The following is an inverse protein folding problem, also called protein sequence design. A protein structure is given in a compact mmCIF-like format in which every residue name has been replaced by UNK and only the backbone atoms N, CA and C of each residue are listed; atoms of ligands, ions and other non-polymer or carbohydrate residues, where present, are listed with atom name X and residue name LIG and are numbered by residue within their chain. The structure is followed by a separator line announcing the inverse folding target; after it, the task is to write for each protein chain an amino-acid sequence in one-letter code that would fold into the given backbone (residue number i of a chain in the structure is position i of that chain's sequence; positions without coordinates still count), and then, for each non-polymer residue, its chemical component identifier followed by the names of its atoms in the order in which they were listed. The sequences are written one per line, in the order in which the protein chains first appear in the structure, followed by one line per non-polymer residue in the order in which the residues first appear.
data_IF_429331088591
#
_entry.id   IF_429331088591
#
_cell.length_a   1.000
_cell.length_b   1.000
_cell.length_c   1.000
_cell.angle_alpha   90.00
_cell.angle_beta   90.00
_cell.angle_gamma   90.00
#
_symmetry.space_group_name_H-M   'P 1'
#
loop_
_entity.id
_entity.type
_entity.pdbx_description
1 polymer ?
#
# COMPACT_ATOMS: atom_id res chain seq x y z
N UNK A 1 48.48 51.73 -25.51
CA UNK A 1 47.51 52.52 -24.40
C UNK A 1 46.72 51.47 -23.40
N UNK A 2 47.20 51.17 -22.90
CA UNK A 2 47.79 51.52 -20.93
C UNK A 2 46.73 51.84 -19.99
N UNK A 3 46.22 50.81 -19.32
CA UNK A 3 46.91 50.91 -17.75
C UNK A 3 47.35 51.71 -17.27
N UNK A 4 46.46 52.01 -15.97
CA UNK A 4 46.42 52.51 -14.90
C UNK A 4 45.74 51.59 -13.77
N UNK A 5 46.66 50.71 -12.72
CA UNK A 5 46.91 51.27 -11.86
C UNK A 5 46.74 51.23 -10.58
N UNK A 6 46.51 50.21 -9.55
CA UNK A 6 47.09 50.49 -8.07
C UNK A 6 46.09 51.26 -7.62
N UNK A 7 45.97 51.27 -5.61
CA UNK A 7 46.20 50.51 -4.62
C UNK A 7 45.46 50.35 -3.81
N UNK A 8 46.35 49.47 -2.57
CA UNK A 8 45.68 48.50 -1.64
C UNK A 8 44.91 49.47 -0.78
N UNK A 9 44.53 48.23 0.46
CA UNK A 9 44.35 48.14 1.77
C UNK A 9 44.91 49.02 2.80
N UNK A 10 43.91 49.59 3.86
CA UNK A 10 44.40 49.82 5.42
C UNK A 10 43.03 50.23 6.39
N UNK A 11 42.55 48.84 7.08
CA UNK A 11 42.62 49.09 8.01
C UNK A 11 42.33 50.45 9.53
N UNK A 12 40.63 49.55 9.48
CA UNK A 12 40.25 50.22 11.24
C UNK A 12 40.49 50.77 12.03
N UNK A 13 39.26 51.35 12.92
CA UNK A 13 39.06 51.99 14.60
C UNK A 13 37.55 52.13 14.21
N UNK A 14 36.35 51.28 14.75
CA UNK A 14 36.14 51.05 15.81
C UNK A 14 34.57 52.34 16.73
N UNK A 15 33.48 51.91 16.89
CA UNK A 15 32.61 52.43 17.75
C UNK A 15 31.65 51.40 17.96
N UNK A 16 31.65 51.29 19.23
CA UNK A 16 30.86 50.03 20.33
C UNK A 16 28.87 49.83 19.88
N UNK A 17 28.48 48.90 20.15
CA UNK A 17 27.54 48.40 20.19
C UNK A 17 27.36 46.50 20.71
N UNK A 18 27.16 46.93 22.07
CA UNK A 18 27.10 45.51 22.66
C UNK A 18 25.89 44.88 22.80
N UNK A 19 25.91 43.91 22.18
CA UNK A 19 24.52 42.68 22.52
C UNK A 19 24.95 41.07 22.77
N UNK A 20 25.43 40.90 23.73
CA UNK A 20 25.79 39.70 24.47
C UNK A 20 24.21 38.71 24.38
N UNK A 21 24.52 38.13 22.90
CA UNK A 21 23.39 37.29 23.21
C UNK A 21 23.72 35.69 22.61
N UNK A 22 23.88 35.17 23.99
CA UNK A 22 24.47 33.41 23.53
C UNK A 22 22.70 32.54 23.07
N UNK A 23 22.51 32.87 22.23
CA UNK A 23 21.43 32.52 21.73
C UNK A 23 22.34 30.75 20.56
N UNK A 24 22.26 30.08 21.67
CA UNK A 24 23.01 28.75 21.43
C UNK A 24 22.37 28.03 20.06
N UNK A 25 22.76 27.78 19.12
CA UNK A 25 22.61 27.20 17.75
C UNK A 25 21.83 25.69 18.09
N UNK A 26 20.38 25.77 18.40
CA UNK A 26 20.04 24.38 18.46
C UNK A 26 20.04 24.07 17.52
N UNK A 27 21.26 23.41 16.41
CA UNK A 27 21.08 22.51 15.85
C UNK A 27 20.14 21.52 16.19
N UNK A 28 18.56 21.59 15.74
CA UNK A 28 17.73 20.07 15.92
C UNK A 28 18.58 18.99 15.36
N UNK A 29 18.39 17.86 16.03
CA UNK A 29 18.94 16.66 15.66
C UNK A 29 18.11 16.76 14.23
N UNK A 30 18.60 16.17 13.13
CA UNK A 30 17.89 16.08 11.90
C UNK A 30 16.90 14.82 12.48
N UNK A 31 15.76 14.87 11.89
CA UNK A 31 15.11 13.62 12.05
C UNK A 31 15.44 12.98 10.91
N UNK A 32 16.22 11.66 11.09
CA UNK A 32 16.50 10.44 10.40
C UNK A 32 15.42 10.50 9.54
N UNK A 33 16.03 10.35 8.61
CA UNK A 33 14.44 9.89 6.94
C UNK A 33 14.81 8.47 7.62
N UNK A 34 13.59 7.79 7.84
CA UNK A 34 12.86 6.77 7.71
C UNK A 34 12.51 6.09 6.43
N UNK A 35 13.23 5.34 6.17
CA UNK A 35 12.84 4.64 4.90
C UNK A 35 12.06 2.99 4.68
N UNK A 36 10.72 2.95 4.13
CA UNK A 36 10.39 1.65 4.34
C UNK A 36 9.93 0.80 2.98
N UNK A 37 10.31 -0.41 3.58
CA UNK A 37 10.60 -1.17 2.40
C UNK A 37 9.70 -2.94 2.85
N UNK A 38 9.94 -3.39 1.84
CA UNK A 38 9.66 -4.71 1.82
C UNK A 38 9.81 -6.28 1.49
N UNK A 39 9.25 -7.32 1.56
CA UNK A 39 9.45 -8.44 1.04
C UNK A 39 8.53 -9.28 1.00
N UNK A 40 8.05 -9.82 0.05
CA UNK A 40 7.31 -10.54 -0.63
C UNK A 40 7.60 -12.43 -0.20
N UNK A 41 7.19 -12.90 0.40
CA UNK A 41 8.09 -14.49 1.17
C UNK A 41 7.41 -15.59 0.48
N UNK A 42 8.21 -15.92 0.26
CA UNK A 42 7.57 -17.89 -0.02
C UNK A 42 8.63 -19.09 -0.35
N UNK A 43 8.39 -20.16 -0.45
CA UNK A 43 8.92 -21.31 -0.20
C UNK A 43 10.09 -21.95 -1.24
N UNK A 44 9.12 -21.06 -2.51
CA UNK A 44 9.53 -21.48 -3.87
C UNK A 44 11.22 -20.20 -3.82
N UNK A 45 11.33 -19.44 -2.90
CA UNK A 45 12.28 -18.61 -3.20
C UNK A 45 13.57 -18.71 -1.98
N UNK A 46 13.33 -19.93 -1.63
CA UNK A 46 14.10 -20.42 -0.43
C UNK A 46 15.33 -21.01 -1.48
N UNK A 47 16.75 -20.79 -1.18
CA UNK A 47 18.44 -21.03 -1.08
C UNK A 47 18.95 -21.44 -0.23
N UNK A 48 19.64 -22.43 -0.11
CA UNK A 48 19.35 -23.80 -0.66
C UNK A 48 17.69 -24.06 -0.42
N UNK A 49 17.30 -24.99 -1.73
CA UNK A 49 15.75 -25.03 -1.12
C UNK A 49 15.95 -26.61 -1.06
N UNK A 50 14.66 -26.78 -0.69
CA UNK A 50 13.50 -26.40 -0.68
C UNK A 50 12.32 -25.70 0.26
N UNK A 51 12.10 -24.87 0.72
CA UNK A 51 11.04 -24.02 1.66
C UNK A 51 10.04 -24.62 1.79
N UNK A 52 9.05 -24.08 2.49
CA UNK A 52 7.49 -24.80 2.70
C UNK A 52 6.78 -23.86 1.72
N UNK A 53 6.42 -25.09 1.15
CA UNK A 53 5.06 -24.88 -0.69
C UNK A 53 4.19 -24.43 0.04
N UNK A 54 3.53 -24.26 1.23
CA UNK A 54 2.71 -23.80 1.72
C UNK A 54 2.23 -22.65 2.45
N UNK A 55 3.56 -22.26 2.89
CA UNK A 55 3.73 -21.19 3.51
C UNK A 55 3.93 -19.87 2.43
N UNK A 56 3.39 -18.56 2.98
CA UNK A 56 3.07 -17.36 1.80
C UNK A 56 3.29 -16.34 2.95
N UNK A 57 4.29 -15.39 2.79
CA UNK A 57 3.92 -14.05 3.87
C UNK A 57 4.45 -12.78 2.82
N UNK A 58 4.18 -11.85 4.05
CA UNK A 58 5.00 -10.60 3.46
C UNK A 58 5.55 -10.00 4.85
N UNK A 59 6.54 -9.40 4.91
CA UNK A 59 7.47 -8.61 5.63
C UNK A 59 7.23 -6.98 5.14
N UNK A 60 7.10 -6.33 6.19
CA UNK A 60 7.32 -4.45 6.01
C UNK A 60 8.17 -4.48 7.23
N UNK A 61 9.23 -3.43 6.54
CA UNK A 61 10.84 -3.18 6.89
C UNK A 61 10.79 -1.69 7.05
N UNK A 62 11.09 -1.04 8.36
CA UNK A 62 11.18 0.37 8.89
C UNK A 62 12.38 0.22 8.73
N UNK A 63 13.69 1.42 7.65
CA UNK A 63 14.50 1.52 8.31
C UNK A 63 15.06 2.48 8.82
N UNK A 64 16.15 2.74 9.61
CA UNK A 64 16.73 4.34 9.85
C UNK A 64 18.32 3.91 10.22
N UNK A 65 18.72 4.49 9.45
CA UNK A 65 20.48 4.40 9.82
C UNK A 65 20.76 4.97 10.90
N UNK A 66 19.79 5.84 11.46
CA UNK A 66 20.40 6.83 12.69
C UNK A 66 21.24 7.92 12.33
N UNK A 67 21.72 8.54 13.16
CA UNK A 67 22.60 10.11 12.61
C UNK A 67 24.37 9.56 12.19
N UNK A 68 24.75 8.76 11.95
CA UNK A 68 25.90 7.86 11.62
C UNK A 68 26.59 8.01 12.85
N UNK A 69 26.11 7.86 14.03
CA UNK A 69 26.91 7.63 14.95
C UNK A 69 26.90 5.91 15.25
N UNK A 70 27.79 5.28 15.96
CA UNK A 70 28.08 3.46 16.40
C UNK A 70 26.25 3.34 17.08
N UNK A 71 25.85 2.39 16.26
CA UNK A 71 24.59 1.81 17.37
C UNK A 71 23.78 2.79 17.21
N UNK A 72 23.76 3.99 16.21
CA UNK A 72 22.87 4.80 15.94
C UNK A 72 21.35 4.32 14.83
N UNK A 73 21.23 3.19 14.51
CA UNK A 73 20.66 2.78 13.53
C UNK A 73 19.49 1.58 13.87
N UNK A 74 18.67 1.61 13.00
CA UNK A 74 17.52 0.48 13.62
C UNK A 74 17.17 0.00 12.63
N UNK A 75 16.48 -1.42 12.64
CA UNK A 75 15.38 -1.23 11.85
C UNK A 75 14.14 -2.48 12.35
N UNK A 76 12.49 -2.16 11.55
CA UNK A 76 11.70 -2.33 12.45
C UNK A 76 11.38 -3.61 11.33
N UNK A 77 10.33 -5.05 12.08
CA UNK A 77 9.91 -5.40 11.01
C UNK A 77 8.53 -5.67 11.18
N UNK A 78 7.78 -5.97 10.46
CA UNK A 78 5.94 -6.67 10.76
C UNK A 78 5.64 -6.97 10.02
N UNK A 79 5.51 -8.73 10.28
CA UNK A 79 4.93 -9.77 9.53
C UNK A 79 3.45 -9.99 9.19
N UNK A 80 2.94 -10.51 8.11
CA UNK A 80 1.62 -10.85 7.82
C UNK A 80 1.85 -12.43 6.94
N UNK A 81 2.05 -13.43 7.64
CA UNK A 81 2.28 -14.77 6.87
C UNK A 81 1.40 -15.79 7.64
N UNK A 82 0.87 -16.40 6.47
CA UNK A 82 -0.07 -17.75 6.42
C UNK A 82 0.49 -18.83 6.19
N UNK A 83 0.03 -20.20 6.54
CA UNK A 83 0.39 -21.19 7.02
C UNK A 83 2.35 -21.97 7.13
N UNK A 84 2.61 -20.96 7.98
CA UNK A 84 3.85 -21.09 8.78
C UNK A 84 3.89 -22.06 10.18
N UNK A 85 4.29 -23.02 9.87
CA UNK A 85 4.89 -23.42 11.83
C UNK A 85 5.51 -22.16 12.12
N UNK A 86 5.74 -22.84 13.78
CA UNK A 86 5.91 -21.76 13.98
C UNK A 86 7.45 -21.14 13.93
N UNK A 87 7.98 -19.85 13.85
CA UNK A 87 9.45 -19.48 13.55
C UNK A 87 9.91 -19.60 14.72
N UNK A 88 11.48 -20.50 13.78
CA UNK A 88 12.66 -20.46 14.73
C UNK A 88 13.81 -19.11 14.76
N UNK A 89 14.01 -19.00 13.69
CA UNK A 89 14.68 -17.61 13.22
C UNK A 89 14.03 -16.35 12.19
N UNK A 90 14.61 -15.58 12.28
CA UNK A 90 14.01 -14.56 11.32
C UNK A 90 15.48 -13.34 10.80
N UNK A 91 15.95 -13.40 9.51
CA UNK A 91 17.08 -12.60 9.41
C UNK A 91 17.12 -11.79 8.06
N UNK A 92 17.71 -10.49 8.06
CA UNK A 92 17.56 -9.76 6.46
C UNK A 92 19.56 -10.92 6.34
N UNK A 93 19.27 -10.95 4.72
CA UNK A 93 20.93 -11.51 3.94
C UNK A 93 21.18 -10.60 2.99
N UNK A 94 22.72 -10.30 2.93
CA UNK A 94 23.10 -10.03 1.52
C UNK A 94 22.86 -11.46 0.62
N UNK A 95 22.47 -11.06 -0.42
CA UNK A 95 22.81 -11.79 -1.72
C UNK A 95 21.50 -11.54 -2.52
N UNK A 96 21.93 -11.67 -3.84
CA UNK A 96 20.94 -11.33 -4.78
C UNK A 96 19.94 -13.02 -5.15
N UNK A 97 18.68 -12.65 -5.60
CA UNK A 97 18.18 -13.94 -6.22
C UNK A 97 18.44 -14.99 -6.55
N UNK A 98 18.41 -15.92 -6.11
CA UNK A 98 19.06 -17.38 -6.20
C UNK A 98 20.33 -17.53 -5.98
N UNK A 99 20.68 -16.52 -5.14
CA UNK A 99 22.27 -16.66 -4.68
C UNK A 99 21.81 -17.01 -2.55
N UNK A 100 22.56 -18.08 -1.64
CA UNK A 100 22.15 -18.09 -0.51
C UNK A 100 22.61 -17.00 0.14
N UNK A 101 23.86 -16.35 -0.20
CA UNK A 101 24.03 -15.34 0.44
C UNK A 101 24.53 -15.34 2.04
N UNK A 102 24.75 -14.44 2.35
CA UNK A 102 25.52 -14.15 4.02
C UNK A 102 24.28 -13.28 4.81
N UNK A 103 24.46 -14.09 6.54
CA UNK A 103 23.31 -13.10 7.13
C UNK A 103 24.05 -11.66 7.37
N UNK A 104 23.08 -10.34 7.69
CA UNK A 104 23.22 -9.42 8.28
C UNK A 104 22.70 -8.78 9.46
N UNK A 105 21.08 -8.83 9.25
CA UNK A 105 20.55 -8.76 10.64
C UNK A 105 19.75 -9.86 10.98
N UNK A 106 19.53 -10.24 12.46
CA UNK A 106 18.59 -11.09 12.96
C UNK A 106 18.20 -10.23 13.16
N UNK A 107 16.18 -10.40 12.86
CA UNK A 107 15.10 -9.91 12.89
C UNK A 107 14.34 -11.12 14.18
N UNK A 108 13.38 -9.60 14.77
CA UNK A 108 12.53 -10.33 15.68
C UNK A 108 11.29 -11.60 14.59
N UNK A 109 11.24 -12.73 15.24
CA UNK A 109 10.50 -13.61 14.29
C UNK A 109 9.04 -13.44 14.95
N UNK A 110 7.87 -13.45 13.62
CA UNK A 110 6.93 -13.56 13.95
C UNK A 110 5.98 -14.42 15.02
N UNK A 111 5.24 -14.19 15.42
CA UNK A 111 4.26 -14.78 16.42
C UNK A 111 3.37 -16.40 15.37
N UNK A 112 2.88 -17.07 16.63
CA UNK A 112 2.76 -18.61 16.12
C UNK A 112 1.30 -18.37 14.55
N UNK A 113 1.03 -17.09 15.11
CA UNK A 113 -0.08 -17.07 13.74
C UNK A 113 0.22 -16.49 12.94
N UNK A 114 1.33 -15.78 12.58
CA UNK A 114 2.26 -15.62 11.25
C UNK A 114 2.41 -13.76 11.53
N UNK A 115 1.95 -13.32 12.63
CA UNK A 115 1.96 -12.13 12.59
C UNK A 115 2.95 -11.41 13.84
N UNK A 116 2.57 -10.23 14.26
CA UNK A 116 3.94 -9.46 14.83
C UNK A 116 4.92 -8.64 14.35
N UNK A 117 5.44 -8.17 15.09
CA UNK A 117 6.36 -7.39 14.61
C UNK A 117 7.92 -7.14 15.64
N UNK A 118 9.20 -6.07 15.65
CA UNK A 118 9.71 -5.12 16.22
C UNK A 118 11.14 -5.03 15.89
N UNK A 119 11.27 -4.36 16.59
CA UNK A 119 12.71 -3.51 16.17
C UNK A 119 14.09 -4.02 16.78
N UNK A 120 14.75 -3.67 15.84
CA UNK A 120 16.62 -4.23 16.41
C UNK A 120 17.21 -2.98 16.21
N UNK A 121 17.40 -2.83 17.77
CA UNK A 121 18.20 -1.29 17.83
C UNK A 121 19.71 -1.08 17.97
N UNK A 122 20.46 -0.73 18.15
CA UNK A 122 21.86 -0.44 17.93
C UNK A 122 22.65 -1.07 16.95
N UNK A 123 22.37 -0.62 15.65
CA UNK A 123 22.65 -1.19 14.24
C UNK A 123 23.64 -0.01 14.13
N UNK A 124 24.84 -0.97 13.32
CA UNK A 124 25.64 -0.16 12.25
C UNK A 124 25.02 0.55 11.52
N UNK A 125 25.30 1.87 11.39
CA UNK A 125 24.48 3.03 10.46
C UNK A 125 24.63 2.50 8.79
N UNK A 126 25.96 1.90 8.96
CA UNK A 126 27.20 1.92 7.40
C UNK A 126 25.75 0.35 6.79
N UNK A 127 25.57 -0.52 7.94
CA UNK A 127 24.77 -1.82 7.71
C UNK A 127 23.50 -1.71 7.20
N UNK A 128 22.75 -0.73 7.97
CA UNK A 128 21.31 -0.18 7.99
C UNK A 128 21.39 0.54 6.29
N UNK A 129 22.43 1.21 6.31
CA UNK A 129 22.17 2.13 5.01
C UNK A 129 22.72 1.17 3.80
N UNK A 130 23.24 0.02 3.60
CA UNK A 130 23.83 -0.59 2.80
C UNK A 130 22.63 -1.50 2.01
N UNK A 131 21.86 -2.00 3.38
CA UNK A 131 20.48 -2.35 2.79
C UNK A 131 19.58 -1.04 2.23
N UNK A 132 19.30 0.01 2.51
CA UNK A 132 18.72 0.88 2.07
C UNK A 132 19.21 1.18 0.69
N UNK A 133 20.37 0.99 0.26
CA UNK A 133 21.11 1.52 -1.31
C UNK A 133 20.85 0.34 -2.31
N UNK A 134 20.74 -0.78 -1.75
CA UNK A 134 20.76 -2.26 -2.47
C UNK A 134 19.56 -2.78 -2.10
N UNK A 135 18.34 -2.86 -2.34
CA UNK A 135 17.41 -3.51 -1.15
C UNK A 135 17.21 -4.93 -2.12
N UNK A 136 17.52 -5.16 -3.76
CA UNK A 136 17.31 -6.23 -4.25
C UNK A 136 18.56 -6.90 -4.33
N UNK A 137 19.65 -6.01 -3.63
CA UNK A 137 20.89 -7.36 -3.47
C UNK A 137 20.55 -7.72 -1.82
N UNK A 138 19.54 -7.93 -1.64
CA UNK A 138 19.17 -8.17 0.20
C UNK A 138 17.80 -9.15 0.35
N UNK A 139 17.85 -9.75 0.88
CA UNK A 139 16.45 -10.79 0.98
C UNK A 139 16.23 -10.93 2.65
N UNK A 140 14.62 -10.89 2.69
CA UNK A 140 14.36 -11.86 4.27
C UNK A 140 14.11 -13.15 4.32
N UNK A 141 14.60 -13.67 5.07
CA UNK A 141 14.68 -15.38 5.04
C UNK A 141 13.98 -15.49 7.09
N UNK A 142 13.03 -16.86 6.99
CA UNK A 142 12.22 -17.06 7.99
C UNK A 142 12.51 -18.45 8.20
N UNK A 143 12.93 -19.17 9.32
CA UNK A 143 13.53 -20.42 9.32
C UNK A 143 12.42 -21.25 10.23
N UNK A 144 12.11 -22.40 10.16
CA UNK A 144 11.20 -23.23 11.32
C UNK A 144 12.18 -24.49 11.22
N UNK A 145 11.58 -25.28 12.45
CA UNK A 145 12.23 -26.35 12.74
C UNK A 145 12.02 -27.47 11.33
N UNK A 146 11.26 -27.82 10.83
CA UNK A 146 11.32 -28.15 9.28
C UNK A 146 12.12 -27.57 8.46
N UNK A 147 12.55 -26.69 8.38
CA UNK A 147 12.73 -25.88 7.17
C UNK A 147 14.07 -24.94 7.71
N UNK A 148 15.66 -25.78 8.50
CA UNK A 148 16.02 -24.92 8.91
C UNK A 148 16.88 -23.79 8.07
N UNK A 149 17.43 -24.47 6.46
CA UNK A 149 17.82 -23.17 5.83
C UNK A 149 17.03 -22.16 5.39
N UNK A 150 15.75 -22.20 5.85
CA UNK A 150 14.06 -21.32 5.34
C UNK A 150 13.34 -22.07 4.76
N UNK A 151 12.19 -21.54 5.56
CA UNK A 151 10.54 -22.23 5.44
C UNK A 151 9.82 -20.75 4.06
N UNK A 152 10.17 -20.07 4.08
CA UNK A 152 10.17 -18.72 3.44
C UNK A 152 11.37 -17.36 3.30
N UNK A 153 11.18 -17.17 2.15
CA UNK A 153 12.28 -16.11 1.52
C UNK A 153 11.60 -15.34 0.68
N UNK A 154 12.03 -13.98 0.77
CA UNK A 154 12.11 -13.27 -0.59
C UNK A 154 13.34 -11.75 -0.41
N UNK A 155 13.41 -11.34 -1.75
CA UNK A 155 14.47 -10.21 -1.64
C UNK A 155 13.54 -9.00 -1.13
N UNK A 156 13.91 -7.95 -0.31
CA UNK A 156 14.08 -6.93 -0.16
C UNK A 156 14.08 -5.86 -1.03
N UNK A 157 12.73 -5.50 -1.25
CA UNK A 157 12.26 -4.83 -2.47
C UNK A 157 11.58 -2.83 -1.59
N UNK A 158 11.73 -2.09 -2.83
CA UNK A 158 11.03 -0.61 -2.53
C UNK A 158 9.82 -0.92 -2.96
N UNK A 159 9.13 -2.16 -3.16
CA UNK A 159 8.00 -2.32 -2.98
C UNK A 159 6.78 -1.81 -1.89
N UNK A 160 6.18 -0.81 -2.56
CA UNK A 160 4.41 -0.16 -1.27
C UNK A 160 3.67 -0.80 -1.27
N UNK A 161 2.75 -1.60 -1.00
CA UNK A 161 1.88 -2.79 -0.71
C UNK A 161 0.71 -1.71 -1.01
N UNK A 162 0.56 -1.40 -2.55
CA UNK A 162 -1.12 -0.61 -2.35
C UNK A 162 -2.61 -1.38 -2.81
N UNK A 163 -2.97 -1.67 -1.78
CA UNK A 163 -4.36 -2.70 -1.52
C UNK A 163 -5.53 -1.69 -2.61
N UNK A 164 -6.09 -1.98 -3.78
CA UNK A 164 -6.95 -1.30 -4.06
C UNK A 164 -8.31 -2.16 -4.22
N UNK A 165 -9.37 -1.70 -3.59
CA UNK A 165 -10.66 -2.34 -3.45
C UNK A 165 -11.60 -1.12 -4.37
N UNK A 166 -12.24 -1.91 -5.13
CA UNK A 166 -13.43 -1.67 -5.75
C UNK A 166 -14.70 -2.04 -5.78
N UNK A 167 -15.84 -0.99 -5.56
CA UNK A 167 -17.24 -1.28 -5.12
C UNK A 167 -18.18 -0.18 -6.25
N UNK A 168 -19.00 -1.09 -6.21
CA UNK A 168 -20.06 -0.36 -7.24
C UNK A 168 -20.99 0.11 -6.85
N UNK A 169 -21.50 1.42 -7.20
CA UNK A 169 -23.23 1.77 -6.65
C UNK A 169 -24.18 2.63 -7.56
N UNK A 170 -25.09 2.23 -7.71
CA UNK A 170 -26.14 2.30 -8.79
C UNK A 170 -27.36 2.96 -8.06
N UNK A 171 -27.45 4.54 -8.81
CA UNK A 171 -27.91 5.87 -8.22
C UNK A 171 -29.07 6.21 -9.37
N UNK A 172 -30.38 6.28 -8.42
CA UNK A 172 -31.55 7.23 -9.26
C UNK A 172 -30.83 8.37 -10.21
N UNK A 173 -31.69 9.18 -11.20
CA UNK A 173 -31.28 10.33 -11.59
C UNK A 173 -31.16 11.70 -11.36
N UNK A 174 -31.94 11.41 -9.96
CA UNK A 174 -31.72 12.75 -9.25
C UNK A 174 -30.25 12.48 -8.24
N UNK A 175 -29.67 12.09 -8.09
CA UNK A 175 -28.14 11.66 -7.80
C UNK A 175 -27.38 12.17 -8.85
N UNK A 176 -26.89 13.40 -8.69
CA UNK A 176 -25.25 13.91 -9.69
C UNK A 176 -23.80 14.00 -9.03
N UNK A 177 -24.00 14.15 -7.57
CA UNK A 177 -22.82 14.70 -7.40
C UNK A 177 -22.31 13.36 -6.11
N UNK A 178 -21.37 13.43 -5.70
CA UNK A 178 -20.98 13.47 -3.85
C UNK A 178 -21.38 13.33 -3.02
N UNK A 179 -21.67 14.91 -3.07
CA UNK A 179 -22.53 15.23 -2.00
C UNK A 179 -23.69 15.20 -2.24
N UNK A 180 -24.63 14.63 -2.98
CA UNK A 180 -26.15 14.18 -2.77
C UNK A 180 -26.17 12.42 -2.86
N UNK A 181 -25.15 11.94 -2.84
CA UNK A 181 -24.86 10.65 -2.58
C UNK A 181 -24.93 10.71 -1.03
N UNK A 182 -24.12 11.57 -0.32
CA UNK A 182 -23.72 11.63 1.47
C UNK A 182 -25.00 12.45 1.82
N UNK A 183 -25.93 13.20 0.96
CA UNK A 183 -26.88 13.51 1.74
C UNK A 183 -28.19 12.95 1.63
N UNK A 184 -27.99 11.88 0.69
CA UNK A 184 -29.00 11.15 0.54
C UNK A 184 -29.30 9.89 1.13
N UNK A 185 -30.86 9.78 2.07
CA UNK A 185 -31.19 8.49 2.88
C UNK A 185 -30.52 7.34 2.26
N UNK A 186 -30.14 6.52 3.30
CA UNK A 186 -29.46 4.95 3.69
C UNK A 186 -30.55 4.06 2.37
N UNK A 187 -29.95 3.57 1.72
CA UNK A 187 -30.42 2.90 0.32
C UNK A 187 -30.97 3.47 -0.78
N UNK A 188 -30.73 4.89 -0.91
CA UNK A 188 -31.12 5.53 -2.17
C UNK A 188 -30.17 4.90 -3.22
N UNK A 189 -28.84 4.76 -3.22
CA UNK A 189 -28.28 4.28 -3.98
C UNK A 189 -28.40 3.02 -3.70
N UNK A 190 -28.14 1.25 -5.01
CA UNK A 190 -28.07 0.38 -4.14
C UNK A 190 -27.05 -0.12 -5.05
N UNK A 191 -26.05 -0.70 -4.04
CA UNK A 191 -24.96 -1.97 -4.43
C UNK A 191 -25.05 -2.81 -5.25
N UNK A 192 -24.42 -2.56 -6.68
CA UNK A 192 -24.55 -3.82 -7.76
C UNK A 192 -23.56 -4.98 -7.51
N UNK A 193 -24.04 -5.85 -8.01
CA UNK A 193 -22.85 -6.93 -8.30
C UNK A 193 -23.23 -7.93 -9.43
N UNK A 194 -21.79 -8.62 -9.74
CA UNK A 194 -21.56 -9.54 -10.71
C UNK A 194 -22.58 -10.46 -10.92
N UNK A 195 -23.15 -11.28 -12.54
CA UNK A 195 -24.11 -11.83 -12.48
C UNK A 195 -23.66 -13.47 -11.63
N UNK A 196 -24.19 -14.09 -10.87
CA UNK A 196 -23.97 -15.26 -10.26
C UNK A 196 -22.92 -15.23 -9.23
N UNK A 197 -22.88 -13.84 -8.84
CA UNK A 197 -22.42 -13.77 -7.25
C UNK A 197 -23.56 -13.35 -6.38
N UNK A 198 -24.49 -13.33 -6.61
CA UNK A 198 -25.72 -13.00 -5.53
C UNK A 198 -26.35 -14.29 -5.17
N UNK A 199 -25.82 -15.17 -3.74
CA UNK A 199 -26.41 -16.55 -3.66
C UNK A 199 -27.84 -16.20 -2.93
N UNK A 200 -28.71 -17.65 -2.77
CA UNK A 200 -30.05 -17.62 -2.41
C UNK A 200 -29.05 -16.75 -0.61
N UNK A 201 -30.25 -15.87 0.21
CA UNK A 201 -30.06 -15.49 1.37
C UNK A 201 -30.51 -16.48 2.08
N UNK A 202 -30.32 -16.62 3.31
CA UNK A 202 -30.46 -18.04 4.21
C UNK A 202 -32.15 -18.48 4.19
N UNK A 203 -32.50 -19.24 5.07
CA UNK A 203 -33.86 -19.67 5.16
C UNK A 203 -34.73 -18.61 6.25
N UNK A 204 -36.01 -18.17 4.88
CA UNK A 204 -36.82 -17.23 5.97
C UNK A 204 -36.79 -16.03 5.84
N UNK A 205 -35.19 -15.52 5.14
CA UNK A 205 -34.88 -14.23 4.61
C UNK A 205 -34.83 -13.99 3.11
N UNK A 206 -35.19 -12.67 2.92
CA UNK A 206 -35.06 -12.51 1.28
C UNK A 206 -34.39 -11.24 1.11
N UNK A 207 -33.93 -11.04 -0.06
CA UNK A 207 -33.38 -9.35 -0.71
C UNK A 207 -34.39 -8.68 -0.69
N UNK A 208 -33.82 -7.32 -0.64
CA UNK A 208 -34.66 -6.31 -0.41
C UNK A 208 -34.23 -4.59 -0.53
N UNK A 209 -33.82 -4.42 -2.04
CA UNK A 209 -34.67 -4.30 -3.21
C UNK A 209 -33.71 -6.09 -3.51
N UNK A 210 -34.57 -6.26 -5.09
CA UNK A 210 -33.97 -7.54 -5.74
C UNK A 210 -32.60 -6.28 -6.43
N UNK A 211 -31.42 -7.27 -5.91
CA UNK A 211 -30.03 -6.37 -6.17
C UNK A 211 -29.88 -6.41 -7.65
N UNK A 212 -29.40 -5.07 -7.92
CA UNK A 212 -28.82 -5.03 -9.45
C UNK A 212 -27.76 -6.19 -9.68
N UNK A 213 -28.35 -7.15 -10.57
CA UNK A 213 -27.32 -8.07 -11.15
C UNK A 213 -26.84 -7.63 -12.42
N UNK A 214 -25.75 -7.77 -13.33
CA UNK A 214 -25.26 -7.14 -14.52
C UNK A 214 -23.56 -8.15 -14.44
N UNK A 215 -23.72 -8.07 -15.79
CA UNK A 215 -22.31 -8.99 -16.16
C UNK A 215 -21.52 -7.49 -15.83
N UNK A 216 -21.06 -7.31 -14.72
CA UNK A 216 -20.24 -6.44 -14.52
C UNK A 216 -18.50 -6.32 -14.54
N UNK A 217 -17.61 -5.83 -15.69
CA UNK A 217 -16.82 -5.83 -15.98
C UNK A 217 -15.63 -4.48 -15.98
N UNK A 218 -14.09 -4.83 -15.44
CA UNK A 218 -13.63 -3.49 -15.32
C UNK A 218 -12.18 -4.15 -15.75
N UNK A 219 -11.59 -2.83 -15.84
CA UNK A 219 -9.97 -3.46 -16.18
C UNK A 219 -8.96 -2.06 -15.40
N UNK A 220 -8.38 -2.16 -14.87
CA UNK A 220 -7.29 -1.86 -13.98
C UNK A 220 -5.96 -1.75 -14.89
N UNK A 221 -5.52 -0.62 -15.33
CA UNK A 221 -4.38 -0.58 -15.98
C UNK A 221 -3.28 0.28 -15.24
N UNK A 222 -2.42 -0.28 -14.79
CA UNK A 222 -1.14 0.30 -14.17
C UNK A 222 0.44 -0.16 -14.77
N UNK A 223 1.48 0.56 -14.02
CA UNK A 223 2.75 0.39 -14.87
C UNK A 223 2.73 -0.99 -15.59
N UNK A 224 2.44 -2.39 -14.56
CA UNK A 224 2.73 -3.48 -14.71
C UNK A 224 1.83 -4.29 -15.00
N UNK A 225 1.18 -3.52 -15.87
CA UNK A 225 0.40 -4.21 -17.07
C UNK A 225 -1.23 -3.97 -16.92
N UNK A 226 -1.89 -5.05 -17.16
CA UNK A 226 -3.84 -4.82 -16.69
C UNK A 226 -4.45 -5.47 -16.45
N UNK A 227 -4.94 -5.47 -15.33
CA UNK A 227 -6.02 -6.75 -14.27
C UNK A 227 -7.37 -6.44 -14.51
N UNK A 228 -8.01 -7.76 -14.19
CA UNK A 228 -9.70 -7.46 -14.80
C UNK A 228 -10.18 -8.13 -13.04
N UNK A 229 -11.42 -8.10 -12.88
CA UNK A 229 -12.19 -8.68 -11.54
C UNK A 229 -11.89 -10.08 -11.53
N UNK A 230 -11.66 -10.73 -12.58
CA UNK A 230 -11.51 -12.44 -13.03
C UNK A 230 -10.07 -12.47 -11.98
N UNK A 231 -8.91 -11.78 -11.96
CA UNK A 231 -8.01 -11.44 -11.12
C UNK A 231 -7.56 -10.54 -9.60
N UNK A 232 -9.02 -10.48 -9.41
CA UNK A 232 -8.94 -9.52 -7.96
C UNK A 232 -9.94 -11.17 -7.40
N UNK A 233 -9.25 -11.08 -5.53
CA UNK A 233 -10.01 -11.48 -4.56
C UNK A 233 -11.43 -10.51 -4.33
N UNK A 234 -12.35 -11.58 -4.59
CA UNK A 234 -13.66 -10.88 -4.12
C UNK A 234 -13.84 -11.45 -2.26
N UNK A 235 -13.78 -9.75 -2.04
CA UNK A 235 -13.83 -9.55 -0.28
C UNK A 235 -15.11 -8.91 -0.45
N UNK A 236 -15.48 -9.73 1.19
CA UNK A 236 -16.80 -9.15 1.79
C UNK A 236 -18.27 -9.87 1.21
N UNK A 237 -19.31 -9.59 1.73
CA UNK A 237 -20.51 -10.26 1.45
C UNK A 237 -21.49 -10.23 2.11
N UNK A 238 -22.98 -11.15 1.59
CA UNK A 238 -24.30 -10.82 2.11
C UNK A 238 -24.25 -10.56 3.80
N UNK A 239 -24.55 -9.04 4.23
CA UNK A 239 -25.00 -8.75 5.42
C UNK A 239 -26.64 -8.90 5.28
N UNK A 240 -26.63 -10.44 6.42
CA UNK A 240 -28.03 -10.91 6.86
C UNK A 240 -28.38 -10.32 8.20
N UNK A 241 -29.50 -9.51 8.32
CA UNK A 241 -30.08 -8.88 9.72
C UNK A 241 -31.57 -10.10 9.87
N UNK A 242 -31.71 -10.19 11.11
CA UNK A 242 -32.47 -11.14 11.38
C UNK A 242 -33.86 -11.14 10.34
N UNK A 243 -34.00 -9.82 9.67
CA UNK A 243 -35.48 -9.79 8.52
C UNK A 243 -35.12 -10.00 6.99
N UNK A 244 -33.69 -9.21 6.48
CA UNK A 244 -33.27 -8.73 5.31
C UNK A 244 -31.91 -9.11 5.39
N UNK A 245 -31.45 -9.17 4.00
CA UNK A 245 -30.16 -9.14 3.83
C UNK A 245 -29.81 -7.89 2.95
N UNK A 246 -28.54 -7.80 2.73
CA UNK A 246 -28.26 -6.51 2.01
C UNK A 246 -27.01 -7.54 1.25
N UNK A 247 -27.10 -7.20 0.16
CA UNK A 247 -25.97 -7.73 -1.22
C UNK A 247 -24.78 -6.62 -1.06
N UNK A 248 -23.84 -6.89 -1.06
CA UNK A 248 -22.25 -6.50 -1.35
C UNK A 248 -21.26 -7.12 -1.47
N UNK A 249 -20.35 -6.74 -2.26
CA UNK A 249 -19.31 -7.25 -2.68
C UNK A 249 -18.19 -6.39 -3.08
N UNK A 250 -17.24 -6.45 -2.37
CA UNK A 250 -15.68 -5.45 -3.05
C UNK A 250 -14.45 -6.23 -3.96
N UNK A 251 -13.79 -5.81 -4.83
CA UNK A 251 -13.24 -6.58 -5.51
C UNK A 251 -11.53 -5.77 -4.84
N UNK A 252 -10.55 -6.59 -4.24
CA UNK A 252 -9.46 -6.67 -3.99
C UNK A 252 -8.36 -6.79 -5.10
N UNK A 253 -7.46 -6.19 -5.09
CA UNK A 253 -5.91 -6.49 -5.96
C UNK A 253 -5.03 -6.26 -4.87
N UNK A 254 -4.21 -6.94 -4.48
CA UNK A 254 -3.33 -6.89 -3.78
C UNK A 254 -1.32 -6.75 -4.97
N UNK A 255 -0.89 -5.61 -4.61
CA UNK A 255 0.38 -5.46 -5.22
C UNK A 255 0.12 -4.66 -6.57
N UNK A 256 -0.38 -3.83 -7.28
CA UNK A 256 -0.70 -3.53 -7.87
C UNK A 256 0.89 -2.49 -8.34
N UNK A 257 1.26 -2.61 -9.61
CA UNK A 257 2.45 -1.58 -9.32
C UNK A 257 2.12 -0.24 -9.69
N UNK A 258 3.04 0.57 -8.68
CA UNK A 258 2.98 1.87 -8.49
C UNK A 258 3.13 2.94 -9.62
N UNK A 259 2.49 4.02 -9.97
CA UNK A 259 2.34 5.22 -10.85
C UNK A 259 1.26 5.06 -11.41
N UNK A 260 0.94 5.41 -12.49
CA UNK A 260 -0.03 6.27 -13.03
C UNK A 260 -0.87 5.11 -13.68
N UNK A 261 -2.49 4.91 -12.50
CA UNK A 261 -3.40 3.64 -12.71
C UNK A 261 -4.58 4.72 -13.57
N UNK A 262 -5.41 3.95 -13.48
CA UNK A 262 -6.56 4.34 -14.77
C UNK A 262 -7.35 2.51 -14.08
N UNK A 263 -8.58 2.90 -13.92
CA UNK A 263 -9.78 2.17 -13.63
C UNK A 263 -10.68 2.21 -14.36
N UNK A 264 -10.86 1.78 -15.71
CA UNK A 264 -12.02 1.50 -16.72
C UNK A 264 -13.25 0.34 -16.51
N UNK A 265 -14.78 1.26 -16.49
CA UNK A 265 -15.58 0.33 -16.43
C UNK A 265 -15.73 0.05 -17.62
N UNK A 266 -15.86 -1.06 -18.02
CA UNK A 266 -16.62 -1.70 -19.58
C UNK A 266 -17.97 -2.45 -19.41
N UNK A 267 -18.46 -2.08 -18.37
CA UNK A 267 -20.16 -2.62 -18.64
C UNK A 267 -20.94 -1.52 -18.04
N UNK A 268 -21.99 -1.20 -18.12
CA UNK A 268 -22.99 -0.57 -17.26
C UNK A 268 -24.57 -1.54 -17.08
N UNK A 269 -25.07 -1.56 -16.05
CA UNK A 269 -26.24 -2.41 -15.94
C UNK A 269 -27.37 -1.22 -16.99
N UNK A 270 -28.57 -1.75 -17.71
CA UNK A 270 -29.11 -1.28 -18.76
C UNK A 270 -30.15 -0.03 -18.14
N UNK A 271 -30.19 0.66 -19.31
CA UNK A 271 -30.28 1.70 -18.61
C UNK A 271 -29.62 3.19 -17.73
N UNK A 272 -28.35 2.83 -17.59
CA UNK A 272 -27.80 3.56 -16.41
C UNK A 272 -26.68 3.92 -17.30
N UNK A 273 -25.56 4.57 -16.72
CA UNK A 273 -24.25 5.02 -17.00
C UNK A 273 -23.00 5.92 -15.75
N UNK A 274 -22.12 5.30 -16.52
CA UNK A 274 -21.11 6.04 -15.59
C UNK A 274 -21.43 7.28 -15.28
N UNK A 275 -20.99 8.09 -14.03
CA UNK A 275 -21.28 9.22 -13.30
C UNK A 275 -20.10 9.81 -13.12
N UNK A 276 -19.58 9.05 -12.07
CA UNK A 276 -18.05 9.40 -11.40
C UNK A 276 -17.80 8.95 -10.26
N UNK A 277 -16.66 8.98 -9.72
CA UNK A 277 -15.96 7.89 -8.56
C UNK A 277 -15.62 8.35 -7.30
N UNK A 278 -15.98 7.85 -6.01
CA UNK A 278 -14.86 8.27 -4.88
C UNK A 278 -13.62 7.33 -4.44
N UNK A 279 -12.62 8.34 -4.33
CA UNK A 279 -11.26 7.54 -4.00
C UNK A 279 -11.00 7.83 -2.37
N UNK A 280 -10.80 6.84 -1.45
CA UNK A 280 -10.73 7.12 -0.55
C UNK A 280 -9.75 6.22 0.15
N UNK A 281 -8.97 7.11 0.90
CA UNK A 281 -7.56 5.96 2.07
C UNK A 281 -8.48 5.20 2.71
N UNK A 282 -7.93 3.69 2.61
CA UNK A 282 -8.52 2.74 3.81
C UNK A 282 -7.82 2.72 4.79
N UNK A 283 -6.63 3.73 5.16
CA UNK A 283 -5.66 3.55 6.02
C UNK A 283 -6.34 4.85 7.01
N UNK A 284 -5.80 4.63 8.53
CA UNK A 284 -6.21 5.23 9.22
C UNK A 284 -5.50 6.88 9.40
N UNK A 285 -6.34 8.26 9.03
CA UNK A 285 -5.28 9.47 9.06
C UNK A 285 -4.34 9.41 7.34
N UNK A 286 -4.78 8.27 6.25
CA UNK A 286 -4.11 8.44 5.36
C UNK A 286 -5.11 9.22 4.41
N UNK A 287 -4.54 10.07 3.38
CA UNK A 287 -5.18 10.99 2.37
C UNK A 287 -5.18 10.45 1.34
N UNK A 288 -6.53 10.24 0.55
CA UNK A 288 -6.43 9.71 -0.55
C UNK A 288 -6.16 10.45 -1.75
N UNK A 289 -5.51 9.67 -2.58
CA UNK A 289 -4.81 10.33 -3.77
C UNK A 289 -5.65 11.57 -4.89
N UNK A 290 -5.14 12.41 -5.13
CA UNK A 290 -6.10 13.18 -6.12
C UNK A 290 -6.67 12.63 -7.75
N UNK A 291 -7.54 12.57 -8.17
CA UNK A 291 -8.11 11.60 -9.12
C UNK A 291 -8.23 12.13 -10.38
N UNK A 292 -8.58 11.80 -11.47
CA UNK A 292 -9.51 12.59 -12.45
C UNK A 292 -10.38 11.64 -13.03
N UNK A 293 -11.40 12.35 -13.10
CA UNK A 293 -12.64 11.22 -13.73
C UNK A 293 -13.22 11.60 -14.92
N UNK A 294 -13.19 10.46 -15.96
CA UNK A 294 -13.22 11.03 -17.47
C UNK A 294 -14.56 9.91 -17.97
N UNK A 295 -15.76 10.79 -18.07
CA UNK A 295 -17.31 10.15 -17.94
C UNK A 295 -17.60 9.83 -19.45
N UNK A 296 -16.25 10.72 -20.35
CA UNK A 296 -16.58 10.14 -21.76
C UNK A 296 -16.29 8.53 -22.04
N UNK A 297 -14.98 8.11 -21.33
CA UNK A 297 -14.36 6.88 -21.35
C UNK A 297 -14.93 5.98 -20.29
N UNK A 298 -15.79 6.59 -19.16
CA UNK A 298 -16.05 5.70 -18.49
C UNK A 298 -14.76 5.22 -17.19
N UNK A 299 -13.85 6.40 -17.02
CA UNK A 299 -12.73 6.17 -16.11
C UNK A 299 -12.25 7.06 -15.47
N UNK A 300 -11.00 6.87 -14.10
CA UNK A 300 -11.22 7.39 -13.04
C UNK A 300 -9.33 7.31 -13.27
N UNK A 301 -8.70 8.05 -13.27
CA UNK A 301 -7.04 7.77 -12.91
C UNK A 301 -6.66 8.45 -12.08
N UNK A 302 -5.83 8.35 -11.14
CA UNK A 302 -4.69 8.59 -9.84
C UNK A 302 -3.58 8.03 -9.97
N UNK A 303 -2.45 9.14 -9.32
CA UNK A 303 -1.25 8.29 -9.19
C UNK A 303 -1.06 8.14 -8.00
N UNK A 304 -0.30 6.62 -8.42
CA UNK A 304 0.01 5.90 -6.47
C UNK A 304 1.29 5.88 -6.61
N UNK A 305 2.31 6.88 -7.33
CA UNK A 305 3.52 6.82 -7.04
C UNK A 305 4.47 7.28 -6.02
N UNK A 306 3.02 8.23 -5.14
CA UNK A 306 3.95 9.08 -3.89
C UNK A 306 3.74 8.06 -2.97
N UNK A 307 2.78 6.79 -2.45
CA UNK A 307 2.36 5.87 -1.80
C UNK A 307 3.75 5.52 -1.31
N UNK A 308 3.82 5.21 0.24
CA UNK A 308 4.78 4.74 0.97
C UNK A 308 4.63 3.32 1.89
N UNK A 309 3.61 2.75 1.56
CA UNK A 309 4.06 1.20 1.92
C UNK A 309 2.59 1.05 2.76
N UNK A 310 1.87 -0.11 2.37
CA UNK A 310 0.23 -0.43 3.14
C UNK A 310 -0.41 0.52 3.18
N UNK A 311 -0.82 0.98 2.28
CA UNK A 311 -1.81 2.39 1.77
C UNK A 311 -3.21 1.64 1.05
N UNK A 312 -4.34 1.45 1.13
CA UNK A 312 -5.24 0.72 0.90
C UNK A 312 -6.10 1.97 0.25
N UNK A 313 -6.39 1.34 -0.94
CA UNK A 313 -7.55 2.65 -1.68
C UNK A 313 -8.91 2.10 -1.48
N UNK A 314 -10.23 2.48 -1.28
CA UNK A 314 -11.35 1.98 -1.60
C UNK A 314 -12.06 3.08 -2.53
N UNK A 315 -12.64 2.59 -3.62
CA UNK A 315 -12.98 3.10 -4.75
C UNK A 315 -14.27 2.72 -4.76
N UNK A 316 -15.37 3.43 -5.57
CA UNK A 316 -16.38 3.27 -5.07
C UNK A 316 -17.00 3.95 -6.38
N UNK A 317 -17.51 3.44 -7.75
CA UNK A 317 -18.09 3.85 -8.79
C UNK A 317 -19.36 3.95 -9.09
N UNK A 318 -20.29 5.10 -9.53
CA UNK A 318 -21.40 5.21 -9.22
C UNK A 318 -22.02 5.76 -10.44
N UNK A 319 -22.71 4.56 -10.85
CA UNK A 319 -24.29 4.78 -12.11
C UNK A 319 -25.44 5.60 -11.65
N UNK A 320 -25.49 6.31 -12.52
CA UNK A 320 -26.96 7.10 -13.34
C UNK A 320 -27.46 6.13 -14.28
N UNK A 321 -28.86 6.47 -13.35
CA UNK A 321 -30.18 5.93 -14.40
C UNK A 321 -30.62 7.31 -15.53
N UNK A 322 -30.53 6.77 -16.37
CA UNK A 322 -30.77 7.61 -18.00
C UNK A 322 -31.72 8.40 -17.71
N UNK A 323 -31.61 9.84 -17.10
CA UNK A 323 -33.03 11.42 -17.47
C UNK A 323 -31.90 12.26 -17.74
N UNK A 324 -32.29 12.88 -19.02
CA UNK A 324 -31.24 13.56 -19.27
C UNK A 324 -30.34 14.54 -18.81
N UNK A 325 -29.18 14.31 -19.30
CA UNK A 325 -27.96 15.72 -19.00
C UNK A 325 -28.35 17.07 -18.41
#
# INVERSE_FOLDING_TARGET
MERHRIVRRLRVIAASGLLVGSGGLTIAPGASAQVEWSASLSGSNVVPGPGDAGAVGFASLLFDAGSGEPGSGLICVSWEISDLDPATAAEIGAGAAGDAGVVVVDLPVPDPEGFGGGCVMDLDPDDVQSIIDDPSGHFVNVRNEGFPDGAIRGQVDTHVFLRITVAKAVCPAKIKTPADVLAAPAGTCTVAARTGEIGDPPAGLRWRPAPLEFDMQVSLTHPGGSLSLDDAEAEGGSTCGPRFCSPGRSYSWSDPSLGQTTITELTFPKGYHFGWATIQSTTEGGSAPAASVDIANASISFDTSAFASSEGLSIVLYDFKGGTR
#
